data_IF_895739597119
#
_entry.id   IF_895739597119
#
_cell.length_a   1.000
_cell.length_b   1.000
_cell.length_c   1.000
_cell.angle_alpha   90.00
_cell.angle_beta   90.00
_cell.angle_gamma   90.00
#
_symmetry.space_group_name_H-M   'P 1'
#
loop_
_entity.id
_entity.type
_entity.pdbx_description
1 polymer ?
#
# COMPACT_ATOMS: atom_id res chain seq x y z
N UNK A 1 5.01 -7.85 -17.39
CA UNK A 1 4.48 -8.14 -15.32
C UNK A 1 3.39 -6.91 -15.25
N UNK A 2 2.58 -7.59 -14.99
CA UNK A 2 1.47 -6.51 -14.13
C UNK A 2 1.97 -6.15 -12.63
N UNK A 3 2.75 -5.22 -12.19
CA UNK A 3 3.52 -5.01 -10.76
C UNK A 3 2.41 -4.14 -10.24
N UNK A 4 1.43 -3.49 -10.32
CA UNK A 4 -0.01 -3.11 -9.23
C UNK A 4 -0.30 -4.58 -9.42
N UNK A 5 -0.59 -5.69 -9.86
CA UNK A 5 -1.25 -6.55 -9.51
C UNK A 5 -0.63 -7.88 -8.75
N UNK A 6 0.68 -7.90 -8.51
CA UNK A 6 1.73 -8.13 -7.53
C UNK A 6 1.96 -7.80 -6.41
N UNK A 7 1.71 -6.20 -6.08
CA UNK A 7 1.44 -5.88 -5.15
C UNK A 7 0.30 -5.39 -4.66
N UNK A 8 -0.92 -6.39 -4.96
CA UNK A 8 -2.23 -6.20 -4.30
C UNK A 8 -2.68 -7.55 -4.14
N UNK A 9 -1.99 -8.44 -5.03
CA UNK A 9 -2.60 -9.73 -4.92
C UNK A 9 -1.82 -10.47 -4.40
N UNK A 10 -0.36 -10.77 -4.59
CA UNK A 10 0.77 -11.48 -4.35
C UNK A 10 1.34 -11.22 -3.04
N UNK A 11 1.28 -9.79 -2.26
CA UNK A 11 2.17 -8.83 -1.51
C UNK A 11 1.10 -8.81 -0.33
N UNK A 12 0.46 -8.01 -0.94
CA UNK A 12 -0.73 -7.27 -0.28
C UNK A 12 -0.51 -6.57 1.07
N UNK A 13 0.03 -7.19 2.28
CA UNK A 13 0.73 -6.29 3.26
C UNK A 13 2.05 -6.24 3.09
N UNK A 14 1.97 -4.35 3.36
CA UNK A 14 3.35 -4.05 3.17
C UNK A 14 4.00 -3.47 4.08
N UNK A 15 5.12 -3.35 4.45
CA UNK A 15 6.16 -2.17 5.42
C UNK A 15 5.78 -0.42 5.16
N UNK A 16 5.13 0.49 5.84
CA UNK A 16 4.67 1.61 5.08
C UNK A 16 6.16 2.91 5.73
N UNK A 17 6.87 3.60 5.47
CA UNK A 17 7.34 4.25 6.21
C UNK A 17 7.16 5.59 5.96
N UNK A 18 6.84 6.20 7.11
CA UNK A 18 6.75 7.40 7.00
C UNK A 18 7.65 8.41 8.07
N UNK A 19 7.42 9.85 8.04
CA UNK A 19 8.22 11.05 8.88
C UNK A 19 7.56 11.26 9.37
N UNK A 20 7.54 12.32 10.97
CA UNK A 20 6.69 12.82 11.77
C UNK A 20 7.20 13.99 11.89
N UNK A 21 6.80 15.07 11.91
CA UNK A 21 7.02 16.79 12.03
C UNK A 21 8.09 16.83 13.02
N UNK A 22 9.21 16.22 13.25
CA UNK A 22 10.41 15.75 13.79
C UNK A 22 11.66 15.79 13.01
N UNK A 23 11.10 15.06 11.90
CA UNK A 23 11.85 14.33 10.88
C UNK A 23 11.98 13.06 11.60
N UNK A 24 11.41 12.46 12.22
CA UNK A 24 11.48 10.62 13.07
C UNK A 24 10.67 9.77 11.73
N UNK A 25 11.62 9.02 11.66
CA UNK A 25 10.44 8.09 10.99
C UNK A 25 9.70 7.03 11.77
N UNK A 26 8.95 6.64 11.37
CA UNK A 26 8.15 5.54 11.91
C UNK A 26 7.45 4.51 10.63
N UNK A 27 7.48 3.37 10.82
CA UNK A 27 6.96 1.95 10.13
C UNK A 27 5.87 1.54 11.07
N UNK A 28 5.02 0.59 9.85
CA UNK A 28 3.60 -0.03 10.44
C UNK A 28 3.55 -0.64 8.91
N UNK A 29 2.60 -2.13 9.58
CA UNK A 29 2.17 -2.71 8.38
C UNK A 29 0.93 -2.22 7.76
N UNK A 30 0.88 -2.07 6.36
CA UNK A 30 -0.84 -1.84 5.91
C UNK A 30 -1.09 -3.17 4.53
N UNK A 31 -1.61 -2.86 4.53
CA UNK A 31 -2.79 -3.74 3.19
C UNK A 31 -2.76 -2.83 2.02
N UNK A 32 -2.15 -3.18 0.91
CA UNK A 32 -2.35 -2.47 -0.62
C UNK A 32 -3.56 -3.48 -1.14
N UNK A 33 -4.87 -2.58 -1.03
CA UNK A 33 -6.72 -2.96 -1.16
C UNK A 33 -6.69 -3.54 -2.41
N UNK A 34 -6.28 -2.71 -3.36
CA UNK A 34 -6.92 -2.25 -4.76
C UNK A 34 -6.02 -1.66 -5.32
N UNK A 35 -6.22 -1.78 -6.69
CA UNK A 35 -5.08 -1.29 -7.96
C UNK A 35 -6.44 -1.10 -9.08
N UNK A 36 -6.23 0.06 -9.88
CA UNK A 36 -7.00 0.18 -11.12
C UNK A 36 -6.41 0.54 -12.20
N UNK A 37 -5.31 -0.21 -12.20
CA UNK A 37 -4.47 -0.24 -13.31
C UNK A 37 -3.33 1.17 -13.62
N UNK A 38 -3.86 2.23 -13.20
CA UNK A 38 -2.56 3.27 -12.71
C UNK A 38 -1.91 3.09 -11.62
N UNK A 39 -2.75 3.32 -10.32
CA UNK A 39 -1.96 2.93 -9.16
C UNK A 39 -2.96 1.96 -8.26
N UNK A 40 -2.25 2.31 -6.78
CA UNK A 40 -2.88 1.54 -6.00
C UNK A 40 -3.53 2.65 -4.49
N UNK A 41 -4.43 1.61 -4.10
CA UNK A 41 -5.04 2.32 -3.14
C UNK A 41 -5.31 1.33 -1.93
N UNK A 42 -5.13 1.93 -0.62
CA UNK A 42 -5.03 1.58 0.49
C UNK A 42 -6.05 2.80 1.65
N UNK A 43 -5.92 2.34 2.73
CA UNK A 43 -7.10 3.25 3.71
C UNK A 43 -6.42 3.18 5.19
N UNK A 44 -6.87 4.06 5.78
CA UNK A 44 -6.52 3.66 6.94
C UNK A 44 -7.63 4.70 8.17
N UNK A 45 -8.15 4.50 9.36
CA UNK A 45 -9.31 5.08 9.98
C UNK A 45 -8.40 6.69 10.40
N UNK A 46 -9.09 7.45 10.13
CA UNK A 46 -9.27 8.67 10.73
C UNK A 46 -8.81 9.36 11.88
N UNK A 47 -9.03 8.44 13.00
CA UNK A 47 -8.29 8.60 14.30
C UNK A 47 -7.14 8.19 14.41
N UNK A 48 -6.26 7.50 13.95
CA UNK A 48 -4.76 6.68 13.33
C UNK A 48 -3.90 7.84 13.57
N UNK A 49 -2.93 8.11 14.32
CA UNK A 49 -1.38 8.93 13.73
C UNK A 49 -1.23 8.98 12.43
N UNK A 50 -1.12 7.79 11.65
CA UNK A 50 -1.15 7.92 10.16
C UNK A 50 -1.57 8.76 9.57
N UNK A 51 -2.88 8.26 9.81
CA UNK A 51 -4.07 9.66 8.64
C UNK A 51 -3.39 10.74 9.02
N UNK A 52 -3.49 11.51 10.11
CA UNK A 52 -2.49 13.01 10.33
C UNK A 52 -1.53 12.82 9.98
N UNK A 53 -0.02 11.94 10.04
CA UNK A 53 0.92 12.13 9.36
C UNK A 53 0.94 12.14 7.36
N UNK A 54 0.35 11.17 7.16
CA UNK A 54 -0.23 11.31 5.92
C UNK A 54 -0.53 12.37 5.08
N UNK A 55 -1.44 13.20 5.93
CA UNK A 55 -2.12 14.60 5.59
C UNK A 55 -1.22 15.40 5.75
N UNK A 56 -0.31 15.74 6.77
CA UNK A 56 0.53 16.79 7.05
C UNK A 56 2.19 16.37 6.20
N UNK A 57 2.36 14.80 5.84
CA UNK A 57 3.47 15.23 4.83
C UNK A 57 3.19 13.61 3.74
N UNK A 58 2.74 14.05 2.92
CA UNK A 58 2.54 13.27 1.63
C UNK A 58 3.68 11.94 1.18
N UNK A 59 4.93 12.28 1.62
CA UNK A 59 5.89 11.23 1.37
C UNK A 59 6.21 9.74 2.09
N UNK A 60 5.92 8.81 1.15
CA UNK A 60 6.18 7.91 1.48
C UNK A 60 7.01 7.01 1.04
N UNK A 61 7.82 5.63 1.97
CA UNK A 61 8.31 4.17 1.22
C UNK A 61 7.79 3.06 2.02
N UNK A 62 7.68 2.34 0.90
CA UNK A 62 6.88 0.93 1.33
C UNK A 62 7.87 -0.15 0.89
N UNK A 63 7.90 -1.09 1.43
CA UNK A 63 8.36 -2.74 0.90
C UNK A 63 7.25 -3.63 1.41
N UNK A 64 7.62 -4.72 0.62
CA UNK A 64 6.69 -5.67 0.39
C UNK A 64 7.61 -7.08 0.18
N UNK A 65 6.90 -8.42 0.60
CA UNK A 65 7.20 -9.60 -0.22
C UNK A 65 6.12 -10.37 -0.63
N UNK A 66 6.48 -11.19 -1.56
CA UNK A 66 5.14 -12.74 -1.60
C UNK A 66 4.92 -13.08 -0.30
N UNK A 67 3.79 -13.80 0.01
CA UNK A 67 3.35 -14.21 1.37
C UNK A 67 3.63 -15.63 1.66
N UNK A 68 4.58 -16.52 2.56
CA UNK A 68 4.71 -17.10 2.65
C UNK A 68 5.40 -17.99 1.81
N UNK A 69 6.79 -17.22 0.84
CA UNK A 69 7.37 -17.30 0.26
C UNK A 69 8.82 -17.35 0.91
N UNK A 70 9.46 -18.66 0.97
CA UNK A 70 11.23 -18.48 1.20
C UNK A 70 12.18 -17.91 0.33
N UNK A 71 13.05 -17.50 0.52
CA UNK A 71 13.77 -16.52 -0.03
C UNK A 71 14.35 -16.61 -1.46
N UNK A 72 14.70 -18.05 -1.94
CA UNK A 72 14.15 -18.44 -3.23
C UNK A 72 12.93 -18.56 -3.79
N UNK A 73 12.16 -17.95 -3.54
CA UNK A 73 10.66 -18.43 -3.91
C UNK A 73 10.35 -16.64 -3.90
N UNK A 74 10.75 -15.50 -3.47
CA UNK A 74 10.58 -14.52 -3.01
C UNK A 74 10.45 -13.38 -4.50
N UNK A 75 9.59 -13.22 -4.75
CA UNK A 75 9.34 -11.53 -5.40
C UNK A 75 8.89 -10.75 -4.06
N UNK A 76 9.32 -9.33 -4.53
CA UNK A 76 9.49 -7.81 -3.37
C UNK A 76 9.57 -6.69 -4.28
N UNK A 77 8.47 -6.07 -3.52
CA UNK A 77 8.52 -4.54 -4.44
C UNK A 77 9.10 -3.61 -3.22
N UNK A 78 9.56 -2.31 -3.60
CA UNK A 78 9.77 -1.11 -2.69
C UNK A 78 9.45 -0.03 -3.60
N UNK A 79 8.61 0.90 -3.30
CA UNK A 79 7.92 2.29 -3.68
C UNK A 79 8.57 3.23 -3.18
N UNK A 80 9.12 4.43 -3.58
CA UNK A 80 9.27 5.52 -2.88
C UNK A 80 8.59 6.95 -3.69
N UNK A 81 7.56 7.68 -3.26
CA UNK A 81 6.21 8.37 -3.61
C UNK A 81 6.32 9.06 -2.96
N UNK A 82 4.82 9.54 -3.57
CA UNK A 82 3.67 10.69 -2.39
C UNK A 82 2.36 9.97 -2.86
N UNK A 83 1.28 9.90 -1.89
CA UNK A 83 0.30 9.98 -1.79
C UNK A 83 -0.28 10.89 -1.44
N UNK A 84 -1.86 10.32 -1.85
CA UNK A 84 -3.15 12.03 -1.56
C UNK A 84 -4.10 10.99 -1.02
N UNK A 85 -4.58 11.50 0.20
CA UNK A 85 -6.22 11.76 0.72
C UNK A 85 -7.13 11.90 -0.40
N UNK A 86 -8.12 10.69 -0.93
CA UNK A 86 -8.94 11.15 -1.87
C UNK A 86 -10.42 11.04 -1.00
N UNK A 87 -10.14 10.98 0.40
CA UNK A 87 -11.57 10.73 1.63
C UNK A 87 -12.38 9.17 1.26
N UNK A 88 -13.55 9.18 1.06
CA UNK A 88 -14.10 8.09 0.93
C UNK A 88 -14.42 7.93 -0.90
N UNK A 89 -13.11 8.47 -1.84
CA UNK A 89 -13.49 7.39 -3.08
C UNK A 89 -13.28 6.05 -3.29
N UNK A 90 -13.97 5.65 -4.28
CA UNK A 90 -13.41 4.21 -4.21
C UNK A 90 -13.45 3.54 -2.92
N UNK A 91 -14.08 3.57 -1.63
CA UNK A 91 -13.85 2.85 -0.75
C UNK A 91 -14.58 1.66 -0.61
N UNK A 92 -16.13 1.69 -1.59
CA UNK A 92 -16.80 0.33 -1.77
C UNK A 92 -15.79 -0.57 -2.25
N UNK A 93 -14.79 -0.18 -3.81
CA UNK A 93 -14.33 -1.23 -4.40
C UNK A 93 -13.14 -1.69 -3.17
N UNK A 94 -12.74 -0.93 -2.50
CA UNK A 94 -11.56 -1.56 -1.41
C UNK A 94 -12.37 -2.66 -0.41
N UNK A 95 -13.22 -2.41 0.38
CA UNK A 95 -13.84 -3.00 0.95
C UNK A 95 -14.58 -4.29 0.11
N UNK A 96 -15.21 -4.73 -0.96
CA UNK A 96 -15.46 -5.53 -1.47
C UNK A 96 -14.67 -6.53 -1.97
N UNK A 97 -13.26 -6.24 -2.44
CA UNK A 97 -12.51 -6.77 -3.06
C UNK A 97 -11.63 -7.28 -1.56
N UNK A 98 -11.83 -6.80 -0.28
CA UNK A 98 -11.38 -6.97 1.05
C UNK A 98 -12.34 -7.19 2.09
N UNK A 99 -13.03 -8.35 2.28
CA UNK A 99 -14.39 -8.51 2.69
C UNK A 99 -13.84 -8.78 4.13
N UNK A 100 -12.33 -9.08 4.44
CA UNK A 100 -11.63 -9.39 6.01
C UNK A 100 -12.20 -7.61 6.87
N UNK A 101 -12.51 -6.22 6.10
CA UNK A 101 -12.54 -5.00 6.55
C UNK A 101 -13.93 -5.18 7.15
N UNK A 102 -14.84 -5.92 6.88
CA UNK A 102 -16.39 -5.57 7.68
C UNK A 102 -16.40 -6.82 8.78
N UNK A 103 -15.49 -7.21 8.92
CA UNK A 103 -14.52 -8.17 10.28
C UNK A 103 -14.18 -7.27 11.61
N UNK A 104 -13.33 -6.43 11.11
CA UNK A 104 -12.81 -5.70 11.76
C UNK A 104 -13.39 -4.00 11.85
N UNK A 105 -14.03 -4.07 10.84
CA UNK A 105 -15.11 -2.56 10.97
C UNK A 105 -16.60 -3.26 11.00
N UNK A 106 -17.03 -3.77 11.93
CA UNK A 106 -18.99 -4.60 11.34
C UNK A 106 -19.65 -3.27 11.44
N UNK A 107 -19.35 -2.08 11.76
CA UNK A 107 -20.37 -1.00 11.96
C UNK A 107 -20.60 -0.23 11.04
N UNK A 108 -21.08 0.31 10.54
CA UNK A 108 -21.68 1.68 9.32
C UNK A 108 -20.92 2.63 10.06
N UNK A 109 -20.71 2.70 11.50
CA UNK A 109 -19.89 4.15 12.17
C UNK A 109 -18.64 3.95 12.20
N UNK A 110 -17.87 2.58 12.13
CA UNK A 110 -17.00 2.41 12.39
C UNK A 110 -16.01 2.33 10.80
N UNK A 111 -16.93 1.96 10.15
CA UNK A 111 -16.83 2.70 8.35
C UNK A 111 -16.38 3.99 8.18
N UNK A 112 -17.04 4.44 9.04
CA UNK A 112 -17.08 6.01 8.75
C UNK A 112 -16.19 6.99 8.94
N UNK A 113 -15.25 6.34 9.16
CA UNK A 113 -13.85 6.50 9.85
C UNK A 113 -12.52 6.38 8.81
N UNK A 114 -13.27 5.55 8.22
CA UNK A 114 -12.04 5.25 7.05
C UNK A 114 -12.02 5.99 5.77
N UNK A 115 -10.56 6.07 5.45
CA UNK A 115 -9.89 7.43 4.56
C UNK A 115 -9.19 6.82 3.76
N UNK A 116 -9.70 6.76 2.21
CA UNK A 116 -8.74 6.33 1.14
C UNK A 116 -7.57 7.54 0.92
N UNK A 117 -6.60 6.40 0.95
CA UNK A 117 -5.64 7.20 0.10
C UNK A 117 -4.82 6.58 -1.43
N UNK A 118 -4.22 6.93 -2.62
CA UNK A 118 -3.99 6.39 -3.31
C UNK A 118 -2.59 7.14 -3.42
N UNK A 119 -1.61 6.11 -4.25
CA UNK A 119 -0.47 7.12 -5.18
C UNK A 119 -0.64 7.83 -5.90
N UNK A 120 -0.05 8.94 -6.01
CA UNK A 120 -0.11 10.15 -6.67
C UNK A 120 0.79 9.91 -7.97
N UNK A 121 2.28 9.57 -7.21
CA UNK A 121 3.16 9.38 -8.23
C UNK A 121 4.19 8.25 -6.89
N UNK A 122 5.17 7.43 -7.97
CA UNK A 122 5.82 6.69 -7.00
C UNK A 122 6.97 6.09 -8.27
N UNK A 123 7.82 5.42 -7.21
CA UNK A 123 9.14 4.71 -8.57
C UNK A 123 9.15 3.48 -7.64
N UNK A 124 8.81 2.17 -8.49
CA UNK A 124 8.96 1.17 -8.15
C UNK A 124 10.29 0.48 -8.15
N UNK A 125 10.25 -0.46 -7.21
CA UNK A 125 11.97 -1.57 -8.22
C UNK A 125 10.98 -2.64 -7.64
N UNK A 126 11.24 -3.96 -8.49
CA UNK A 126 10.64 -4.92 -8.52
C UNK A 126 12.09 -6.18 -8.28
N UNK A 127 11.90 -7.12 -7.46
CA UNK A 127 13.44 -7.77 -7.52
C UNK A 127 12.52 -9.67 -7.37
N UNK A 128 13.27 -10.21 -8.66
CA UNK A 128 12.40 -11.71 -8.46
C UNK A 128 13.32 -12.90 -8.08
N UNK A 129 13.44 -13.85 -7.09
CA UNK A 129 14.17 -14.54 -6.79
C UNK A 129 13.56 -16.16 -7.36
N UNK A 130 12.71 -15.79 -8.02
CA UNK A 130 12.00 -17.42 -8.69
C UNK A 130 13.27 -17.89 -9.94
N UNK A 131 13.53 -16.68 -10.41
CA UNK A 131 14.52 -16.76 -11.35
C UNK A 131 16.05 -16.29 -10.84
N UNK A 132 16.88 -17.20 -11.82
CA UNK A 132 18.69 -17.07 -11.74
C UNK A 132 19.45 -17.07 -12.96
N UNK A 133 19.86 -16.27 -12.81
CA UNK A 133 20.07 -15.16 -12.08
C UNK A 133 18.82 -13.91 -11.79
N UNK A 134 18.62 -13.49 -10.17
CA UNK A 134 17.55 -12.66 -9.97
C UNK A 134 16.88 -11.90 -11.15
N UNK A 135 15.72 -11.18 -11.66
CA UNK A 135 14.98 -10.48 -12.16
C UNK A 135 15.18 -9.19 -11.28
N UNK A 136 15.57 -8.45 -12.05
CA UNK A 136 15.53 -6.83 -11.78
C UNK A 136 14.60 -5.87 -12.46
N UNK A 137 13.51 -5.41 -12.26
CA UNK A 137 12.78 -4.32 -13.14
C UNK A 137 12.16 -2.88 -12.46
N UNK A 138 12.14 -1.70 -12.88
CA UNK A 138 12.16 -0.63 -11.95
C UNK A 138 10.65 0.09 -12.92
N UNK A 139 9.92 0.40 -12.24
CA UNK A 139 8.52 1.10 -13.15
C UNK A 139 7.83 2.15 -11.87
N UNK A 140 7.52 2.63 -13.03
CA UNK A 140 6.44 4.20 -12.32
C UNK A 140 5.06 4.41 -12.24
N UNK A 141 4.31 4.97 -11.10
CA UNK A 141 2.77 4.58 -10.81
C UNK A 141 2.71 6.30 -10.96
N UNK A 142 2.13 6.59 -11.73
CA UNK A 142 1.11 8.07 -12.03
C UNK A 142 -0.47 7.57 -11.82
N UNK A 143 -1.26 8.32 -10.77
CA UNK A 143 -2.39 7.94 -10.24
C UNK A 143 -3.11 9.17 -10.76
#
# INVERSE_FOLDING_TARGET
MDYLKVLVEEIHSVVVATVDETGHPHTFVMDMMWEDGKTVYFLTADFKPLYKRLKEDERVALTGMTQRAGTMDRKSISLTGQVEWIGKEHLGELLDANPYMYEIYPTEEGRSHLQVFHFKKAVGDFYDLTQLPPYQARFEIEG
#
